data_IF_523205000550
#
_entry.id   IF_523205000550
#
_cell.length_a   1.000
_cell.length_b   1.000
_cell.length_c   1.000
_cell.angle_alpha   90.00
_cell.angle_beta   90.00
_cell.angle_gamma   90.00
#
_symmetry.space_group_name_H-M   'P 1'
#
loop_
_entity.id
_entity.type
_entity.pdbx_description
1 polymer ?
#
# COMPACT_ATOMS: atom_id res chain seq x y z
N UNK A 1 2.77 -13.78 -14.04
CA UNK A 1 3.94 -14.37 -12.69
C UNK A 1 3.16 -15.15 -11.59
N UNK A 2 1.88 -14.24 -11.74
CA UNK A 2 1.03 -14.25 -10.28
C UNK A 2 -0.26 -14.88 -10.58
N UNK A 3 -0.62 -16.14 -10.84
CA UNK A 3 -1.02 -16.62 -11.69
C UNK A 3 -2.43 -16.95 -10.72
N UNK A 4 -2.43 -16.81 -9.49
CA UNK A 4 -3.30 -16.98 -8.46
C UNK A 4 -3.91 -15.92 -7.56
N UNK A 5 -3.38 -14.49 -8.24
CA UNK A 5 -3.48 -13.15 -7.24
C UNK A 5 -5.21 -12.78 -8.32
N UNK A 6 -5.74 -12.54 -7.10
CA UNK A 6 -7.12 -11.75 -6.65
C UNK A 6 -6.86 -10.69 -7.89
N UNK A 7 -8.05 -10.55 -8.65
CA UNK A 7 -7.90 -9.10 -9.26
C UNK A 7 -8.75 -8.37 -8.53
N UNK A 8 -9.30 -7.72 -7.62
CA UNK A 8 -9.69 -6.87 -6.57
C UNK A 8 -10.84 -6.93 -7.11
N UNK A 9 -11.53 -5.67 -6.61
CA UNK A 9 -12.84 -5.44 -7.23
C UNK A 9 -12.81 -4.05 -6.93
N UNK A 10 -13.60 -3.21 -8.23
CA UNK A 10 -14.09 -1.88 -7.58
C UNK A 10 -15.39 -1.71 -8.52
N UNK A 11 -16.37 -1.48 -7.18
CA UNK A 11 -17.72 -1.31 -7.16
C UNK A 11 -18.09 -0.44 -8.56
N UNK A 12 -18.90 -0.68 -9.41
CA UNK A 12 -19.79 0.41 -10.61
C UNK A 12 -20.97 0.61 -9.84
N UNK A 13 -21.99 1.15 -10.73
CA UNK A 13 -23.86 2.02 -9.99
C UNK A 13 -24.05 0.29 -10.53
N UNK A 14 -23.65 -0.55 -11.23
CA UNK A 14 -24.67 -1.38 -11.76
C UNK A 14 -24.35 -2.31 -10.76
N UNK A 15 -23.74 -2.50 -10.27
CA UNK A 15 -23.47 -3.31 -9.08
C UNK A 15 -24.54 -2.85 -7.64
N UNK A 16 -24.17 -1.78 -7.38
CA UNK A 16 -24.77 -0.90 -6.63
C UNK A 16 -26.69 -1.14 -6.78
N UNK A 17 -26.54 -0.89 -8.14
CA UNK A 17 -28.22 -1.24 -8.58
C UNK A 17 -28.83 -2.19 -8.09
N UNK A 18 -28.24 -3.54 -8.68
CA UNK A 18 -28.32 -4.91 -7.71
C UNK A 18 -28.39 -5.19 -6.63
N UNK A 19 -27.35 -4.71 -5.90
CA UNK A 19 -27.43 -5.51 -4.46
C UNK A 19 -27.80 -4.57 -3.49
N UNK A 20 -28.23 -3.39 -3.85
CA UNK A 20 -29.09 -2.42 -2.72
C UNK A 20 -30.31 -2.55 -3.67
N UNK A 21 -30.89 -2.60 -4.34
CA UNK A 21 -32.33 -3.06 -5.14
C UNK A 21 -32.46 -1.23 -5.75
N UNK A 22 -31.82 -0.31 -5.78
CA UNK A 22 -31.73 1.35 -6.10
C UNK A 22 -31.65 1.93 -5.03
N UNK A 23 -31.73 1.30 -3.50
CA UNK A 23 -31.26 1.82 -2.68
C UNK A 23 -30.18 2.62 -1.80
N UNK A 24 -28.96 2.63 -2.63
CA UNK A 24 -27.83 2.92 -2.04
C UNK A 24 -27.64 4.95 -1.98
N UNK A 25 -27.02 5.90 -1.87
CA UNK A 25 -26.98 7.01 -1.62
C UNK A 25 -25.66 7.32 -1.08
N UNK A 26 -25.49 8.40 -0.82
CA UNK A 26 -24.36 9.24 -1.27
C UNK A 26 -23.08 8.87 -0.13
N UNK A 27 -23.93 8.47 1.38
CA UNK A 27 -23.09 7.39 2.33
C UNK A 27 -22.22 6.49 1.56
N UNK A 28 -22.84 5.70 0.50
CA UNK A 28 -22.05 4.85 0.00
C UNK A 28 -21.17 4.97 -0.82
N UNK A 29 -21.22 6.19 -1.72
CA UNK A 29 -20.06 7.14 -2.32
C UNK A 29 -18.73 6.98 -1.85
N UNK A 30 -19.51 7.89 -0.34
CA UNK A 30 -18.43 8.38 0.45
C UNK A 30 -17.34 7.28 0.63
N UNK A 31 -18.39 6.19 1.60
CA UNK A 31 -17.54 5.27 2.15
C UNK A 31 -16.42 4.59 0.95
N UNK A 32 -17.03 4.94 -0.63
CA UNK A 32 -16.01 4.22 -1.33
C UNK A 32 -15.12 5.45 -1.71
N UNK A 33 -14.97 6.76 -1.80
CA UNK A 33 -14.11 7.58 -1.48
C UNK A 33 -13.23 7.93 -0.65
N UNK A 34 -13.23 6.99 0.68
CA UNK A 34 -12.26 6.99 1.81
C UNK A 34 -11.31 5.82 1.62
N UNK A 35 -11.85 4.61 0.31
CA UNK A 35 -11.20 3.24 0.69
C UNK A 35 -12.04 2.10 1.89
N UNK A 36 -13.55 2.30 1.82
CA UNK A 36 -13.50 1.66 2.50
C UNK A 36 -14.93 1.02 1.72
N UNK A 37 -15.81 0.13 2.23
CA UNK A 37 -17.19 -0.34 1.70
C UNK A 37 -16.96 -1.66 0.87
N UNK A 38 -17.07 -1.63 -0.28
CA UNK A 38 -16.93 -3.05 -1.81
C UNK A 38 -15.52 -2.84 -2.30
N UNK A 39 -14.51 -1.81 -2.40
CA UNK A 39 -13.34 -1.78 -2.46
C UNK A 39 -12.64 -2.70 -2.21
N UNK A 40 -12.42 -3.62 -3.12
CA UNK A 40 -10.81 -4.48 -2.82
C UNK A 40 -9.99 -4.42 -3.88
N UNK A 41 -8.50 -4.47 -2.54
CA UNK A 41 -7.56 -4.72 -3.16
C UNK A 41 -6.25 -5.21 -2.83
N UNK A 42 -5.93 -5.80 -3.46
CA UNK A 42 -4.43 -7.27 -3.19
C UNK A 42 -3.38 -6.17 -2.66
N UNK A 43 -2.64 -6.84 -1.54
CA UNK A 43 -1.47 -5.86 -1.02
C UNK A 43 -0.49 -6.01 -1.98
N UNK A 44 -0.23 -6.33 -3.22
CA UNK A 44 0.50 -6.32 -5.03
C UNK A 44 -0.05 -5.24 -5.81
N UNK A 45 -1.45 -4.92 -5.64
CA UNK A 45 -2.26 -3.51 -5.98
C UNK A 45 -1.49 -2.59 -5.63
N UNK A 46 -1.80 -2.47 -4.12
CA UNK A 46 -1.41 -1.48 -3.33
C UNK A 46 0.40 -0.73 -3.35
N UNK A 47 0.48 -2.26 -3.32
CA UNK A 47 2.06 -1.54 -3.77
C UNK A 47 2.32 -1.08 -4.89
N UNK A 48 1.75 -1.40 -5.97
CA UNK A 48 2.14 -1.26 -7.49
C UNK A 48 1.27 0.54 -7.57
N UNK A 49 0.60 0.50 -7.02
CA UNK A 49 -0.12 1.90 -6.73
C UNK A 49 0.82 2.96 -5.83
N UNK A 50 1.72 2.47 -4.99
CA UNK A 50 2.56 3.47 -4.63
C UNK A 50 3.54 3.34 -5.70
N UNK A 51 4.09 2.46 -6.15
CA UNK A 51 4.95 2.74 -7.65
C UNK A 51 4.55 3.57 -8.64
N UNK A 52 3.11 3.47 -9.01
CA UNK A 52 2.87 4.55 -9.70
C UNK A 52 2.78 6.14 -9.04
N UNK A 53 2.43 6.49 -7.95
CA UNK A 53 2.74 7.75 -7.35
C UNK A 53 4.22 8.05 -7.20
N UNK A 54 5.09 6.87 -6.76
CA UNK A 54 6.33 7.42 -6.97
C UNK A 54 6.83 7.53 -8.24
N UNK A 55 6.39 7.13 -9.60
CA UNK A 55 6.68 7.28 -11.40
C UNK A 55 5.87 8.80 -11.07
N UNK A 56 5.26 9.27 -10.46
CA UNK A 56 4.40 10.19 -11.29
C UNK A 56 3.41 9.74 -12.45
N UNK A 57 2.82 8.36 -11.63
CA UNK A 57 1.69 8.49 -13.16
C UNK A 57 1.99 6.89 -14.30
N UNK A 58 3.50 6.30 -14.33
CA UNK A 58 3.73 5.41 -14.78
C UNK A 58 3.60 4.24 -13.46
N UNK A 59 3.88 3.02 -14.28
CA UNK A 59 4.32 1.08 -13.83
C UNK A 59 4.87 0.43 -15.08
N UNK A 60 5.46 -0.59 -13.81
CA UNK A 60 5.32 -1.30 -15.21
C UNK A 60 4.49 -2.65 -14.51
N UNK A 61 4.26 -3.64 -15.27
CA UNK A 61 3.43 -5.14 -14.82
C UNK A 61 3.98 -5.66 -14.09
N UNK A 62 3.83 -5.75 -12.48
CA UNK A 62 4.74 -6.46 -11.18
C UNK A 62 5.38 -8.30 -11.96
N UNK A 63 5.93 -8.49 -11.52
CA UNK A 63 6.68 -9.54 -11.95
C UNK A 63 7.71 -9.70 -10.94
N UNK A 64 8.36 -11.29 -11.30
CA UNK A 64 9.52 -11.84 -10.22
C UNK A 64 10.56 -12.53 -11.02
N UNK A 65 10.00 -13.11 -11.76
CA UNK A 65 11.55 -13.85 -12.78
C UNK A 65 11.69 -12.13 -13.31
N UNK A 66 13.01 -12.30 -13.30
CA UNK A 66 14.10 -11.60 -13.97
C UNK A 66 14.57 -12.32 -15.51
N UNK A 67 14.79 -12.87 -15.49
CA UNK A 67 15.16 -13.88 -16.97
C UNK A 67 15.16 -15.22 -16.26
N UNK A 68 14.59 -16.24 -17.99
CA UNK A 68 14.58 -17.77 -18.12
C UNK A 68 15.91 -18.06 -18.95
N UNK A 69 17.02 -19.24 -18.38
CA UNK A 69 17.90 -19.95 -19.11
C UNK A 69 17.35 -20.51 -20.18
N UNK A 70 18.08 -20.03 -21.70
CA UNK A 70 17.46 -20.37 -22.65
C UNK A 70 16.73 -19.58 -23.25
N UNK A 71 15.83 -18.52 -22.91
CA UNK A 71 15.63 -17.22 -23.45
C UNK A 71 16.34 -15.83 -23.70
N UNK A 72 16.81 -15.74 -24.91
CA UNK A 72 16.89 -14.41 -25.20
C UNK A 72 16.52 -13.07 -24.13
N UNK A 73 15.21 -13.06 -24.15
CA UNK A 73 14.26 -12.05 -23.18
C UNK A 73 13.24 -12.32 -22.84
N UNK A 74 12.79 -12.17 -21.80
CA UNK A 74 11.38 -11.87 -21.14
C UNK A 74 9.90 -11.46 -22.12
N UNK A 75 9.05 -11.81 -22.05
CA UNK A 75 8.02 -11.14 -22.37
C UNK A 75 8.45 -9.38 -22.49
N UNK A 76 8.01 -8.70 -23.68
CA UNK A 76 7.86 -7.47 -23.45
C UNK A 76 7.39 -6.57 -22.73
N UNK A 77 6.44 -7.02 -22.68
CA UNK A 77 5.23 -6.24 -21.67
C UNK A 77 5.33 -6.18 -20.48
N UNK A 78 6.42 -6.25 -19.62
CA UNK A 78 7.18 -6.23 -18.71
C UNK A 78 8.09 -5.48 -18.28
N UNK A 79 8.43 -4.64 -19.45
CA UNK A 79 9.58 -3.53 -19.62
C UNK A 79 8.73 -2.66 -20.20
N UNK A 80 7.64 -2.45 -20.54
CA UNK A 80 7.21 -1.47 -20.91
C UNK A 80 6.30 -0.56 -20.34
N UNK A 81 6.45 0.53 -20.40
CA UNK A 81 5.85 1.57 -19.10
C UNK A 81 4.38 1.68 -19.51
N UNK A 82 3.32 1.40 -18.46
CA UNK A 82 1.98 1.50 -18.54
C UNK A 82 1.71 3.17 -18.20
N UNK A 83 0.88 3.84 -18.85
CA UNK A 83 0.69 5.19 -18.23
C UNK A 83 -0.66 5.14 -17.43
N UNK A 84 -0.73 6.06 -16.35
CA UNK A 84 -2.22 6.37 -15.91
C UNK A 84 -2.79 7.45 -16.72
N UNK A 85 -4.48 7.85 -16.84
CA UNK A 85 -5.33 8.71 -17.48
C UNK A 85 -4.75 10.00 -16.41
N UNK A 86 -4.47 10.39 -15.74
CA UNK A 86 -3.75 11.07 -14.84
C UNK A 86 -2.74 12.03 -14.92
N UNK A 87 -2.70 13.50 -15.40
CA UNK A 87 -1.32 14.30 -15.38
C UNK A 87 -0.57 14.08 -14.36
N UNK A 88 0.32 13.82 -15.16
CA UNK A 88 1.77 13.63 -14.52
C UNK A 88 2.16 14.77 -12.74
N UNK A 89 1.48 16.13 -13.49
CA UNK A 89 1.45 17.34 -12.17
C UNK A 89 0.51 17.34 -10.85
N UNK A 90 -0.83 16.43 -11.20
CA UNK A 90 -1.34 15.86 -10.00
C UNK A 90 -0.66 14.86 -9.05
N UNK A 91 0.13 14.47 -9.71
CA UNK A 91 0.96 13.86 -8.38
C UNK A 91 1.76 14.30 -7.54
N UNK A 92 2.41 15.30 -7.90
CA UNK A 92 3.40 16.08 -6.91
C UNK A 92 2.64 16.67 -5.39
N UNK A 93 1.51 16.95 -5.38
CA UNK A 93 0.80 17.41 -4.59
C UNK A 93 0.73 16.06 -3.60
N UNK A 94 -0.04 14.52 -4.26
CA UNK A 94 0.07 13.68 -3.43
C UNK A 94 1.35 13.10 -2.74
N UNK A 95 2.40 13.17 -3.77
CA UNK A 95 3.94 12.77 -3.29
C UNK A 95 4.03 14.05 -2.23
N UNK A 96 4.02 15.04 -2.04
CA UNK A 96 4.38 15.71 -1.36
C UNK A 96 3.78 15.73 0.66
N UNK A 97 2.12 15.56 0.01
CA UNK A 97 1.27 14.71 1.13
C UNK A 97 1.95 13.69 2.17
N UNK A 98 2.46 12.54 1.09
CA UNK A 98 2.89 11.41 1.58
C UNK A 98 3.76 11.82 2.56
N UNK A 99 5.36 12.50 1.88
CA UNK A 99 6.32 13.10 2.59
C UNK A 99 6.10 13.64 3.94
N UNK A 100 5.09 14.52 3.66
CA UNK A 100 5.10 15.45 5.19
C UNK A 100 4.28 15.04 6.32
N UNK A 101 3.75 14.00 5.85
CA UNK A 101 2.78 12.58 6.48
C UNK A 101 3.74 11.34 7.41
N UNK A 102 5.38 11.68 7.02
CA UNK A 102 6.54 10.87 7.61
C UNK A 102 7.40 12.42 8.52
N UNK A 103 7.55 13.30 7.88
CA UNK A 103 8.41 13.68 8.36
C UNK A 103 8.37 15.45 8.73
N UNK A 104 6.89 15.69 8.66
CA UNK A 104 6.26 16.91 9.66
C UNK A 104 5.69 16.51 10.87
N UNK A 105 5.74 17.62 11.87
CA UNK A 105 4.80 17.17 13.10
C UNK A 105 4.15 17.14 13.06
N UNK A 106 2.95 16.52 13.65
CA UNK A 106 1.54 15.72 13.47
C UNK A 106 1.17 14.74 12.25
N UNK A 107 2.16 14.75 11.79
CA UNK A 107 2.39 13.38 10.34
C UNK A 107 1.82 12.20 10.96
N UNK A 108 0.92 11.56 10.76
CA UNK A 108 0.46 10.08 10.78
C UNK A 108 1.39 8.76 10.94
N UNK A 109 2.25 8.76 10.49
CA UNK A 109 3.18 8.18 9.57
C UNK A 109 4.79 8.38 9.91
N UNK A 110 4.72 9.46 11.32
CA UNK A 110 6.07 9.79 11.73
C UNK A 110 7.31 8.76 12.34
N UNK A 111 6.81 7.34 12.72
CA UNK A 111 7.54 6.33 13.07
C UNK A 111 8.05 5.81 11.82
N UNK A 112 7.94 6.20 10.64
CA UNK A 112 8.44 5.56 9.43
C UNK A 112 9.32 7.08 8.89
N UNK A 113 9.67 7.57 9.70
CA UNK A 113 11.06 9.07 9.68
C UNK A 113 12.41 7.92 9.38
N UNK A 114 13.49 8.65 8.58
CA UNK A 114 14.56 8.12 9.00
C UNK A 114 15.63 8.94 8.21
N UNK A 115 16.55 9.68 9.26
CA UNK A 115 17.54 10.31 9.31
C UNK A 115 18.40 10.08 7.86
N UNK A 116 18.66 11.35 6.69
CA UNK A 116 19.20 11.03 5.48
C UNK A 116 18.02 10.00 4.32
N UNK A 117 16.94 9.54 5.04
CA UNK A 117 16.16 8.75 3.66
C UNK A 117 14.39 9.59 3.40
N UNK A 118 14.28 10.06 1.91
CA UNK A 118 13.02 11.10 1.99
C UNK A 118 11.89 10.21 1.69
N UNK A 119 11.66 9.15 2.66
CA UNK A 119 10.07 8.72 2.87
C UNK A 119 8.88 9.19 2.54
N UNK A 120 8.17 8.51 1.64
CA UNK A 120 6.78 9.00 1.20
C UNK A 120 6.17 8.23 1.67
N UNK A 121 4.93 8.29 2.58
CA UNK A 121 4.08 7.07 3.30
C UNK A 121 2.82 7.57 3.64
N UNK A 122 1.62 6.36 3.50
CA UNK A 122 0.55 6.34 4.15
C UNK A 122 0.14 5.64 4.93
N UNK A 123 -0.28 6.09 6.23
CA UNK A 123 -1.17 5.07 7.11
C UNK A 123 -2.57 4.48 6.31
N UNK A 124 -3.19 3.38 6.41
CA UNK A 124 -4.65 3.00 6.52
C UNK A 124 -5.31 2.43 7.42
N UNK A 125 -6.25 2.26 7.34
CA UNK A 125 -6.94 0.77 8.08
C UNK A 125 -8.13 0.79 7.76
N UNK A 126 -8.55 -0.04 7.55
CA UNK A 126 -10.03 -1.51 7.02
C UNK A 126 -10.10 -1.58 7.86
N UNK A 127 -11.54 -1.20 8.32
CA UNK A 127 -12.38 -1.80 8.92
C UNK A 127 -13.13 -3.21 9.11
N UNK A 128 -13.33 -3.67 10.26
CA UNK A 128 -13.31 -4.96 10.41
C UNK A 128 -14.46 -5.50 11.09
N UNK A 129 -15.87 -5.41 10.34
CA UNK A 129 -17.00 -5.89 11.69
C UNK A 129 -16.98 -7.00 12.47
N UNK A 130 -15.56 -7.98 12.70
CA UNK A 130 -15.61 -9.19 13.00
C UNK A 130 -14.59 -9.13 13.66
N UNK A 131 -13.78 -8.31 14.47
CA UNK A 131 -12.39 -8.72 14.80
C UNK A 131 -12.21 -6.81 15.03
N UNK A 132 -10.62 -6.90 15.31
CA UNK A 132 -10.11 -5.71 15.28
C UNK A 132 -9.56 -4.88 13.98
N UNK A 133 -9.62 -3.87 13.34
CA UNK A 133 -9.54 -3.28 11.79
C UNK A 133 -8.45 -3.87 11.56
N UNK A 134 -7.77 -3.39 9.88
CA UNK A 134 -6.85 -4.32 9.28
C UNK A 134 -5.70 -3.28 9.42
N UNK A 135 -4.60 -3.27 9.76
CA UNK A 135 -3.86 -2.12 9.79
C UNK A 135 -2.66 -1.98 8.16
N UNK A 136 -2.54 -1.15 7.60
CA UNK A 136 -2.14 -1.44 6.18
C UNK A 136 -1.50 0.30 6.70
N UNK A 137 -0.09 -0.03 5.71
CA UNK A 137 0.51 1.21 5.26
C UNK A 137 1.04 0.82 3.62
N UNK A 138 1.07 1.58 2.83
CA UNK A 138 1.43 2.08 1.65
C UNK A 138 3.03 3.00 1.54
N UNK A 139 4.05 2.76 1.12
CA UNK A 139 5.05 3.99 0.84
C UNK A 139 6.15 3.74 -0.07
N UNK A 140 6.73 4.97 -0.43
CA UNK A 140 8.18 4.75 -1.14
C UNK A 140 9.36 5.27 -0.55
N UNK A 141 10.69 4.80 -1.47
CA UNK A 141 11.60 6.21 -0.96
C UNK A 141 12.34 5.62 -1.97
N UNK A 142 13.60 6.90 -1.65
CA UNK A 142 13.36 8.21 -1.49
C UNK A 142 12.23 8.72 -2.47
N UNK A 143 11.92 9.66 -1.65
CA UNK A 143 10.91 10.92 -2.66
C UNK A 143 11.48 11.20 -4.04
N UNK A 144 12.52 11.65 -4.26
CA UNK A 144 13.26 11.59 -5.48
C UNK A 144 14.40 10.52 -6.05
N UNK A 145 14.14 10.06 -7.35
CA UNK A 145 14.97 8.54 -7.65
C UNK A 145 13.97 7.59 -6.84
N UNK A 146 13.10 7.06 -6.58
CA UNK A 146 12.45 6.19 -5.84
C UNK A 146 12.96 5.06 -6.27
N UNK A 147 13.43 4.28 -5.35
CA UNK A 147 14.43 3.15 -5.37
C UNK A 147 13.23 1.28 -4.81
N UNK A 148 12.46 1.83 -4.07
CA UNK A 148 11.55 1.17 -3.27
C UNK A 148 10.19 1.53 -3.05
N UNK A 149 8.66 0.13 -3.71
CA UNK A 149 8.18 0.60 -3.09
C UNK A 149 7.21 -0.47 -2.22
N UNK A 150 6.46 -0.48 -1.31
CA UNK A 150 6.13 -1.29 -0.46
C UNK A 150 4.39 -1.01 0.06
N UNK A 151 3.80 -2.38 0.02
CA UNK A 151 2.69 -2.17 0.85
C UNK A 151 2.44 -3.24 1.86
N UNK A 152 2.34 -2.87 2.83
CA UNK A 152 1.76 -3.66 4.37
C UNK A 152 0.97 -4.17 4.96
N UNK A 153 0.14 -5.40 4.50
CA UNK A 153 -1.02 -5.39 5.60
C UNK A 153 -1.28 -6.48 6.85
N UNK A 154 -1.81 -5.85 7.50
CA UNK A 154 -1.49 -6.58 8.95
C UNK A 154 -3.32 -7.03 9.27
N UNK A 155 -3.98 -8.30 8.92
CA UNK A 155 -5.20 -8.57 9.91
C UNK A 155 -4.94 -7.93 11.47
N UNK A 156 -6.02 -7.76 11.82
CA UNK A 156 -6.82 -7.25 13.08
C UNK A 156 -5.59 -7.07 13.55
N UNK A 157 -4.06 -5.77 12.78
CA UNK A 157 -3.49 -5.01 13.53
C UNK A 157 -3.81 -4.02 13.82
N UNK A 158 -4.68 -3.38 13.82
CA UNK A 158 -5.72 -2.34 14.41
C UNK A 158 -5.35 -0.89 13.40
N UNK A 159 -4.97 0.24 14.03
CA UNK A 159 -4.33 1.41 13.52
C UNK A 159 -3.18 0.91 12.45
N UNK A 160 -3.34 1.53 11.15
CA UNK A 160 -1.98 1.47 10.23
C UNK A 160 -0.90 1.64 10.90
N UNK A 161 -1.01 2.92 12.14
CA UNK A 161 0.80 2.85 12.49
C UNK A 161 0.87 2.24 13.33
N UNK A 162 0.28 1.07 13.65
CA UNK A 162 0.73 0.32 14.97
C UNK A 162 1.10 -1.16 14.51
N UNK A 163 0.81 -1.24 13.38
CA UNK A 163 1.19 -2.50 12.96
C UNK A 163 1.83 -2.58 11.73
N UNK A 164 1.59 -1.86 10.37
CA UNK A 164 2.05 -2.76 9.21
C UNK A 164 2.86 -1.49 9.23
N UNK A 165 3.00 0.05 9.50
CA UNK A 165 3.74 1.11 9.03
C UNK A 165 5.17 0.93 9.81
N UNK A 166 5.74 0.09 10.77
CA UNK A 166 6.80 0.05 11.70
C UNK A 166 7.34 -1.22 10.70
N UNK A 167 6.90 -2.09 10.31
CA UNK A 167 7.12 -3.38 9.59
C UNK A 167 7.59 -2.90 8.44
N UNK A 168 6.83 -2.21 7.93
CA UNK A 168 7.53 -1.13 6.35
C UNK A 168 8.68 -0.88 6.43
N UNK A 169 8.94 0.11 7.06
CA UNK A 169 9.92 1.27 7.65
C UNK A 169 11.11 0.26 8.24
N UNK A 170 11.32 -0.63 8.95
CA UNK A 170 12.53 -1.43 8.94
C UNK A 170 12.28 -2.53 7.41
N UNK A 171 11.23 -2.12 6.88
CA UNK A 171 12.10 -3.35 5.34
C UNK A 171 12.52 -2.38 4.63
N UNK A 172 12.00 -0.85 4.52
CA UNK A 172 12.19 -0.35 3.56
C UNK A 172 14.17 0.81 4.30
N UNK A 173 14.00 0.66 5.51
CA UNK A 173 15.42 0.72 6.14
C UNK A 173 16.50 -0.05 5.77
N UNK A 174 16.45 -1.28 5.84
CA UNK A 174 16.98 -2.57 5.26
C UNK A 174 17.53 -2.16 4.15
N UNK A 175 16.25 -2.23 3.25
CA UNK A 175 16.33 -2.57 1.48
C UNK A 175 17.30 -1.14 0.90
N UNK A 176 17.23 -0.19 1.81
CA UNK A 176 18.32 0.95 1.62
C UNK A 176 19.85 1.65 1.64
N UNK A 177 19.69 0.63 3.39
CA UNK A 177 20.61 1.07 3.55
C UNK A 177 21.76 -0.54 4.03
N UNK A 178 21.16 -1.51 3.88
CA UNK A 178 21.51 -3.03 4.20
C UNK A 178 21.99 -2.83 6.12
N UNK A 179 20.81 -2.25 6.40
CA UNK A 179 20.91 -2.19 8.01
C UNK A 179 19.54 -2.18 8.96
N UNK A 180 19.69 -2.43 9.98
CA UNK A 180 18.20 -1.89 10.68
C UNK A 180 18.99 -1.20 11.80
N UNK A 181 18.47 0.67 11.98
CA UNK A 181 19.30 1.55 13.10
C UNK A 181 18.75 1.25 13.84
N UNK A 182 17.26 0.84 14.16
CA UNK A 182 16.42 1.27 15.21
C UNK A 182 15.53 0.36 15.49
N UNK A 183 16.79 -0.99 16.52
CA UNK A 183 16.35 -1.66 17.62
C UNK A 183 15.16 -2.27 18.12
N UNK A 184 14.82 -0.95 18.83
CA UNK A 184 13.79 -0.53 19.60
C UNK A 184 12.51 -1.08 18.75
N UNK A 185 12.36 -0.53 17.50
CA UNK A 185 11.62 -0.68 16.59
C UNK A 185 10.87 -2.42 15.93
N UNK A 186 12.45 -2.73 16.07
CA UNK A 186 12.21 -4.13 15.83
C UNK A 186 11.54 -5.18 16.91
N UNK A 187 12.14 -4.76 18.33
CA UNK A 187 11.84 -5.62 19.05
C UNK A 187 9.97 -5.06 19.72
N UNK A 188 9.47 -3.86 19.17
CA UNK A 188 8.21 -3.35 19.21
C UNK A 188 7.43 -4.10 18.21
N UNK A 189 8.17 -4.74 17.16
CA UNK A 189 7.46 -5.56 16.29
C UNK A 189 7.11 -7.01 16.20
N UNK A 190 8.43 -7.60 17.18
CA UNK A 190 7.94 -8.47 17.45
C UNK A 190 7.57 -9.17 18.82
N UNK A 191 7.01 -7.89 19.86
CA UNK A 191 6.59 -8.58 20.45
C UNK A 191 5.00 -8.23 20.79
N UNK A 192 4.52 -7.63 19.42
CA UNK A 192 2.56 -7.57 18.62
C UNK A 192 2.49 -8.36 18.97
N UNK A 193 1.42 -8.72 19.67
CA UNK A 193 0.29 -9.79 19.63
C UNK A 193 -0.64 -9.37 18.67
N UNK A 194 -1.17 -10.64 17.93
CA UNK A 194 -2.44 -10.35 16.72
C UNK A 194 -3.18 -11.06 17.26
N UNK A 195 -4.28 -10.88 17.75
CA UNK A 195 -5.41 -11.90 18.08
C UNK A 195 -6.40 -11.89 17.24
N UNK A 196 -6.80 -13.18 16.42
CA UNK A 196 -7.50 -13.67 15.21
C UNK A 196 -8.92 -13.90 16.13
N UNK A 197 -9.90 -13.65 16.25
CA UNK A 197 -11.33 -13.97 16.74
C UNK A 197 -11.75 -15.19 16.33
N UNK A 198 -11.62 -16.56 17.29
CA UNK A 198 -11.77 -17.54 16.90
C UNK A 198 -12.83 -17.97 15.70
N UNK A 199 -12.97 -18.09 14.89
CA UNK A 199 -14.02 -17.78 13.39
C UNK A 199 -14.83 -19.26 14.04
N UNK A 200 -16.11 -19.11 14.78
CA UNK A 200 -16.81 -19.73 14.96
C UNK A 200 -17.01 -21.28 14.21
N UNK A 201 -16.92 -22.12 14.95
CA UNK A 201 -17.46 -23.55 14.75
C UNK A 201 -18.58 -23.49 14.29
#
# INVERSE_FOLDING_TARGET
DFLDEGNGYVPDRAYYDRQYRGSWNSLTVLSLSIGQGELECTPLQMANLAAIVANRGYYYIPHIVRSVEGRDSMDRRFYEKHYTKVDPKYFEPIVEGMWQSVHKEGGTSRTAYLPGLDVCGKTGTAQNPRGKDHSTFLSFAPKDNPRIAISVYVENGGFGASAALPIASLLEEYYLTDTVTRPWLVEMVKQKTIYYPAYGK
#
